data_IF_192762320011
#
_entry.id   IF_192762320011
#
_cell.length_a   1.000
_cell.length_b   1.000
_cell.length_c   1.000
_cell.angle_alpha   90.00
_cell.angle_beta   90.00
_cell.angle_gamma   90.00
#
_symmetry.space_group_name_H-M   'P 1'
#
loop_
_entity.id
_entity.type
_entity.pdbx_description
1 polymer ?
#
# COMPACT_ATOMS: atom_id res chain seq x y z
N UNK A 1 -25.70 -23.32 2.32
CA UNK A 1 -26.28 -22.58 1.59
C UNK A 1 -24.58 -21.50 1.50
N UNK A 2 -24.25 -22.05 -0.26
CA UNK A 2 -22.85 -21.11 -0.36
C UNK A 2 -23.42 -20.26 -0.99
N UNK A 3 -22.96 -18.86 0.02
CA UNK A 3 -22.85 -17.54 -0.85
C UNK A 3 -21.67 -17.38 -1.48
N UNK A 4 -21.90 -17.79 -3.09
CA UNK A 4 -20.69 -17.51 -3.59
C UNK A 4 -20.63 -15.90 -3.77
N UNK A 5 -19.37 -15.64 -3.43
CA UNK A 5 -18.98 -13.90 -3.26
C UNK A 5 -18.72 -13.94 -5.07
N UNK A 6 -19.54 -12.15 -5.23
CA UNK A 6 -19.14 -12.21 -6.53
C UNK A 6 -17.98 -12.01 -6.96
N UNK A 7 -17.20 -12.72 -7.99
CA UNK A 7 -16.08 -12.46 -8.89
C UNK A 7 -15.78 -11.21 -8.80
N UNK A 8 -15.14 -10.46 -8.76
CA UNK A 8 -14.14 -9.23 -8.78
C UNK A 8 -14.26 -8.94 -10.63
N UNK A 9 -14.46 -9.68 -11.52
CA UNK A 9 -14.25 -9.74 -12.74
C UNK A 9 -16.17 -8.95 -12.95
N UNK A 10 -16.74 -10.02 -11.80
CA UNK A 10 -18.69 -9.62 -11.89
C UNK A 10 -19.01 -8.04 -11.69
N UNK A 11 -18.12 -7.75 -10.45
CA UNK A 11 -18.36 -6.24 -9.54
C UNK A 11 -18.00 -5.14 -10.69
N UNK A 12 -16.46 -5.61 -11.48
CA UNK A 12 -16.26 -4.33 -12.30
C UNK A 12 -17.00 -4.39 -13.96
N UNK A 13 -17.82 -5.62 -13.91
CA UNK A 13 -18.64 -5.27 -15.07
C UNK A 13 -20.07 -4.86 -15.20
N UNK A 14 -20.51 -4.72 -13.53
CA UNK A 14 -21.57 -3.59 -13.27
C UNK A 14 -20.94 -2.15 -12.54
N UNK A 15 -19.83 -2.00 -12.96
CA UNK A 15 -19.68 -0.26 -12.47
C UNK A 15 -20.31 0.26 -14.11
N UNK A 16 -20.84 1.60 -13.28
CA UNK A 16 -21.28 2.91 -14.13
C UNK A 16 -19.70 3.30 -15.50
N UNK A 17 -20.00 3.47 -16.43
CA UNK A 17 -18.96 3.99 -16.92
C UNK A 17 -18.65 5.15 -16.29
N UNK A 18 -18.71 5.94 -15.93
CA UNK A 18 -18.08 6.64 -15.14
C UNK A 18 -16.88 6.27 -13.85
N UNK A 19 -17.83 5.59 -13.91
CA UNK A 19 -17.24 4.90 -12.14
C UNK A 19 -16.03 3.86 -13.01
N UNK A 20 -16.28 3.10 -13.76
CA UNK A 20 -15.06 2.67 -14.24
C UNK A 20 -13.72 3.27 -14.74
N UNK A 21 -13.91 4.63 -15.76
CA UNK A 21 -12.98 5.59 -15.77
C UNK A 21 -12.57 5.68 -14.39
N UNK A 22 -13.14 5.96 -13.66
CA UNK A 22 -12.60 6.61 -12.22
C UNK A 22 -11.90 4.91 -11.54
N UNK A 23 -11.89 3.88 -12.05
CA UNK A 23 -11.28 3.12 -11.08
C UNK A 23 -9.58 3.12 -11.88
N UNK A 24 -10.12 3.15 -13.75
CA UNK A 24 -8.74 2.87 -14.53
C UNK A 24 -7.95 4.21 -14.18
N UNK A 25 -8.48 5.35 -13.50
CA UNK A 25 -7.53 6.42 -13.37
C UNK A 25 -6.98 6.06 -11.79
N UNK A 26 -7.76 5.67 -10.75
CA UNK A 26 -7.08 5.06 -9.68
C UNK A 26 -5.70 4.09 -9.87
N UNK A 27 -6.53 2.94 -10.80
CA UNK A 27 -5.19 1.90 -10.51
C UNK A 27 -3.61 3.13 -11.67
N UNK A 28 -4.19 3.49 -12.64
CA UNK A 28 -3.04 4.30 -13.58
C UNK A 28 -2.25 5.15 -12.38
N UNK A 29 -2.73 5.45 -11.22
CA UNK A 29 -2.10 6.32 -10.05
C UNK A 29 -1.26 5.35 -8.82
N UNK A 30 -1.79 4.44 -9.02
CA UNK A 30 -1.36 3.12 -8.16
C UNK A 30 -0.02 2.72 -8.77
N UNK A 31 -0.38 2.40 -10.00
CA UNK A 31 0.99 2.09 -10.36
C UNK A 31 2.14 3.18 -10.85
N UNK A 32 1.75 4.20 -10.83
CA UNK A 32 2.68 5.54 -10.74
C UNK A 32 3.44 5.47 -9.32
N UNK A 33 2.62 5.73 -8.25
CA UNK A 33 3.17 4.98 -7.01
C UNK A 33 3.84 4.18 -6.84
N UNK A 34 3.53 3.25 -6.99
CA UNK A 34 4.11 1.76 -6.83
C UNK A 34 5.64 1.93 -7.43
N UNK A 35 6.28 2.50 -8.87
CA UNK A 35 6.96 2.63 -9.69
C UNK A 35 7.99 3.99 -8.79
N UNK A 36 7.56 4.64 -8.14
CA UNK A 36 8.28 5.82 -7.71
C UNK A 36 8.63 5.47 -5.77
N UNK A 37 8.42 4.05 -5.29
CA UNK A 37 8.11 3.49 -4.49
C UNK A 37 9.84 2.79 -4.86
N UNK A 38 9.43 2.22 -5.91
CA UNK A 38 10.35 1.24 -6.21
C UNK A 38 11.75 1.61 -6.32
N UNK A 39 11.70 2.76 -7.07
CA UNK A 39 12.47 3.70 -7.39
C UNK A 39 13.37 4.00 -5.79
N UNK A 40 12.42 4.41 -5.03
CA UNK A 40 12.88 5.51 -3.80
C UNK A 40 13.78 4.20 -2.99
N UNK A 41 13.12 3.04 -3.09
CA UNK A 41 13.86 1.66 -2.36
C UNK A 41 15.22 1.32 -3.11
N UNK A 42 14.84 1.17 -4.47
CA UNK A 42 16.34 0.85 -5.53
C UNK A 42 17.42 2.00 -5.02
N UNK A 43 17.00 3.50 -4.84
CA UNK A 43 18.17 3.79 -4.75
C UNK A 43 18.76 4.12 -3.24
N UNK A 44 18.21 3.21 -2.23
CA UNK A 44 18.57 3.44 -0.55
C UNK A 44 17.79 4.59 0.15
N UNK A 45 17.28 5.01 -0.22
CA UNK A 45 16.44 6.02 0.22
C UNK A 45 15.50 5.36 1.61
N UNK A 46 15.95 5.87 2.60
CA UNK A 46 15.43 4.96 4.04
C UNK A 46 14.05 5.75 4.59
N UNK A 47 13.40 4.05 4.81
CA UNK A 47 11.62 5.12 5.15
C UNK A 47 11.82 5.61 6.17
N UNK A 48 12.84 6.00 7.19
CA UNK A 48 13.11 7.07 7.67
C UNK A 48 13.08 8.50 6.83
N UNK A 49 12.76 8.83 5.57
CA UNK A 49 12.78 9.93 5.15
C UNK A 49 11.02 10.48 5.24
N UNK A 50 10.80 11.68 5.46
CA UNK A 50 9.34 12.07 5.20
C UNK A 50 8.26 11.88 3.87
N UNK A 51 9.74 11.68 2.55
CA UNK A 51 8.93 11.54 0.92
C UNK A 51 8.19 10.22 0.91
N UNK A 52 9.01 8.97 1.67
CA UNK A 52 9.04 7.59 1.26
C UNK A 52 7.72 7.44 1.87
N UNK A 53 7.74 7.65 3.68
CA UNK A 53 6.23 7.56 3.93
C UNK A 53 5.08 8.17 3.70
N UNK A 54 5.62 9.34 2.97
CA UNK A 54 3.87 10.44 2.09
C UNK A 54 3.31 9.56 1.27
N UNK A 55 4.53 8.94 0.23
CA UNK A 55 4.33 8.42 -0.65
C UNK A 55 3.14 6.61 -0.28
N UNK A 56 3.90 6.62 0.72
CA UNK A 56 3.53 4.76 0.97
C UNK A 56 2.32 4.91 1.97
N UNK A 57 1.84 6.10 2.01
CA UNK A 57 0.41 6.60 2.86
C UNK A 57 -0.47 7.00 1.64
N UNK A 58 -0.18 8.04 0.32
CA UNK A 58 -0.84 8.11 -0.74
C UNK A 58 -1.50 6.64 -1.35
N UNK A 59 -0.08 6.34 -1.65
CA UNK A 59 -0.60 4.72 -2.15
C UNK A 59 -1.67 3.58 -1.05
N UNK A 60 -1.50 3.83 0.30
CA UNK A 60 -2.54 2.92 0.57
C UNK A 60 -3.72 3.68 0.48
N UNK A 61 -4.03 5.05 0.79
CA UNK A 61 -5.49 6.03 0.16
C UNK A 61 -5.73 5.34 -1.02
N UNK A 62 -5.03 5.31 -1.66
CA UNK A 62 -5.82 5.03 -3.14
C UNK A 62 -6.18 3.79 -2.96
N UNK A 63 -5.66 2.70 -2.66
CA UNK A 63 -6.15 1.41 -2.78
C UNK A 63 -7.33 1.25 -2.07
N UNK A 64 -7.61 2.04 -0.31
CA UNK A 64 -8.68 2.34 0.02
C UNK A 64 -9.88 2.56 -0.93
N UNK A 65 -9.32 3.69 -2.09
CA UNK A 65 -10.69 4.69 -2.59
C UNK A 65 -10.85 3.30 -4.10
N UNK A 66 -10.25 2.09 -3.99
CA UNK A 66 -10.45 1.21 -5.03
C UNK A 66 -11.57 0.27 -4.30
N UNK A 67 -11.26 0.08 -3.18
CA UNK A 67 -11.43 -1.01 -2.25
C UNK A 67 -12.92 -0.33 -2.28
N UNK A 68 -12.89 0.73 -1.98
CA UNK A 68 -14.62 1.19 -1.43
C UNK A 68 -14.90 1.28 -2.73
N UNK A 69 -14.89 1.92 -3.72
CA UNK A 69 -15.40 2.14 -5.39
C UNK A 69 -16.09 0.66 -5.93
N UNK A 70 -14.89 -0.62 -5.56
CA UNK A 70 -15.77 -1.93 -6.11
C UNK A 70 -16.24 -2.64 -5.18
N UNK A 71 -16.45 -2.17 -3.52
CA UNK A 71 -17.31 -2.73 -2.53
C UNK A 71 -16.32 -4.21 -1.78
N UNK A 72 -15.31 -3.86 -2.21
CA UNK A 72 -14.58 -5.30 -1.62
C UNK A 72 -13.54 -4.95 -0.97
N UNK A 73 -13.18 -6.70 0.03
CA UNK A 73 -12.74 -6.18 0.93
C UNK A 73 -11.16 -5.49 0.99
N UNK A 74 -10.39 -5.04 1.40
CA UNK A 74 -8.64 -4.51 1.00
C UNK A 74 -8.28 -5.81 1.07
N UNK A 75 -7.13 -5.44 -0.01
CA UNK A 75 -6.10 -6.05 -0.92
C UNK A 75 -5.39 -7.17 0.18
N UNK A 76 -5.25 -8.09 1.16
CA UNK A 76 -4.22 -8.45 2.20
C UNK A 76 -2.92 -7.72 1.95
N UNK A 77 -1.90 -7.57 1.13
CA UNK A 77 -0.81 -7.05 1.24
C UNK A 77 -0.87 -5.35 1.60
N UNK A 78 -2.14 -4.65 1.05
CA UNK A 78 -2.33 -3.20 2.23
C UNK A 78 -2.74 -3.11 3.40
N UNK A 79 -3.62 -4.30 3.93
CA UNK A 79 -3.70 -4.13 5.35
C UNK A 79 -2.08 -4.46 6.10
N UNK A 80 -1.40 -5.63 5.52
CA UNK A 80 0.25 -5.42 6.12
C UNK A 80 0.58 -4.37 5.89
N UNK A 81 0.92 -3.37 5.07
CA UNK A 81 1.67 -2.18 4.71
C UNK A 81 0.80 -1.45 5.80
N UNK A 82 -0.32 -1.21 6.34
CA UNK A 82 -1.25 -0.69 7.45
C UNK A 82 -0.72 -0.59 8.39
N UNK A 83 -0.61 -2.09 8.58
CA UNK A 83 0.16 -2.52 10.20
C UNK A 83 1.51 -2.06 10.18
N UNK A 84 2.22 -2.20 9.31
CA UNK A 84 3.42 -1.94 9.72
C UNK A 84 4.21 -0.37 9.69
N UNK A 85 3.00 0.60 9.19
CA UNK A 85 3.15 2.14 9.28
C UNK A 85 2.59 1.91 10.80
N UNK A 86 1.73 1.55 10.87
CA UNK A 86 0.59 2.32 12.18
C UNK A 86 1.52 1.39 13.98
N UNK A 87 1.91 0.35 13.99
CA UNK A 87 2.97 -0.20 14.54
C UNK A 87 4.27 1.31 14.91
N UNK A 88 4.10 0.73 16.28
CA UNK A 88 5.73 2.08 16.67
C UNK A 88 7.07 1.51 16.01
N UNK A 89 7.67 2.19 14.90
CA UNK A 89 8.85 1.68 14.56
C UNK A 89 9.41 1.38 15.87
N UNK A 90 9.76 0.07 16.10
CA UNK A 90 10.70 -0.42 17.58
C UNK A 90 12.00 0.46 16.59
N UNK A 91 12.29 1.05 17.67
CA UNK A 91 13.92 1.49 17.68
C UNK A 91 14.92 0.54 17.29
N UNK A 92 15.23 -0.08 16.13
CA UNK A 92 16.41 -0.80 16.03
C UNK A 92 17.43 0.20 15.27
N UNK A 93 18.09 0.90 16.85
CA UNK A 93 19.12 1.98 16.46
C UNK A 93 20.17 0.93 17.92
N UNK A 94 21.33 1.27 17.63
CA UNK A 94 22.23 0.73 18.18
C UNK A 94 22.53 0.16 19.65
N UNK A 95 23.36 -0.86 18.95
CA UNK A 95 24.99 -0.95 18.78
C UNK A 95 25.05 -1.31 20.17
N UNK A 96 26.11 -2.29 20.50
CA UNK A 96 26.92 -2.90 21.49
C UNK A 96 28.41 -2.74 20.97
N UNK A 97 29.25 -2.15 21.13
CA UNK A 97 30.71 -2.40 20.82
C UNK A 97 31.20 -3.42 21.80
N UNK A 98 31.70 -4.43 21.84
CA UNK A 98 32.17 -5.09 23.08
C UNK A 98 33.71 -5.13 22.78
N UNK A 99 33.90 -4.03 23.26
CA UNK A 99 35.22 -3.60 24.25
C UNK A 99 35.79 -4.62 25.30
N UNK A 100 36.03 -5.48 24.35
CA UNK A 100 36.73 -7.12 25.70
C UNK A 100 38.40 -6.57 25.42
N UNK A 101 38.14 -5.99 27.03
CA UNK A 101 39.99 -5.58 27.82
C UNK A 101 39.59 -6.85 28.39
N UNK A 102 40.26 -7.76 28.71
CA UNK A 102 41.92 -8.03 29.51
C UNK A 102 42.40 -9.28 28.90
#
# INVERSE_FOLDING_TARGET
MPTTLPTLAQQIRRLSRPDFARLLILLARVRLLDLRLHVVVSLGYGLADAGPLRLMRRWLTLHEAISALLGIPEPPHVAIVRVTLKAPQSPTHQAAPETHGL
#
